data_IF_224460808537
#
_entry.id   IF_224460808537
#
_cell.length_a   1.000
_cell.length_b   1.000
_cell.length_c   1.000
_cell.angle_alpha   90.00
_cell.angle_beta   90.00
_cell.angle_gamma   90.00
#
_symmetry.space_group_name_H-M   'P 1'
#
loop_
_entity.id
_entity.type
_entity.pdbx_description
1 polymer ?
#
# COMPACT_ATOMS: atom_id res chain seq x y z
N UNK A 1 -45.43 -2.16 39.84
CA UNK A 1 -45.09 -1.90 38.44
C UNK A 1 -43.77 -1.38 38.57
N UNK A 2 -42.66 -2.37 38.25
CA UNK A 2 -41.25 -1.86 38.41
C UNK A 2 -41.23 -1.21 36.93
N UNK A 3 -40.44 0.29 36.84
CA UNK A 3 -40.27 1.01 35.63
C UNK A 3 -38.87 0.62 35.61
N UNK A 4 -38.48 -0.55 34.60
CA UNK A 4 -37.32 -0.81 34.21
C UNK A 4 -36.81 0.40 33.20
N UNK A 5 -35.86 1.45 33.34
CA UNK A 5 -35.23 2.12 33.01
C UNK A 5 -33.93 1.45 32.08
N UNK A 6 -34.27 1.79 30.85
CA UNK A 6 -33.46 1.33 29.66
C UNK A 6 -32.32 2.15 29.35
N UNK A 7 -31.33 2.35 30.36
CA UNK A 7 -30.17 2.77 30.02
C UNK A 7 -29.66 2.81 29.18
N UNK A 8 -29.82 3.36 27.64
CA UNK A 8 -28.51 3.59 26.57
C UNK A 8 -27.49 3.79 27.15
N UNK A 9 -26.56 3.14 26.66
CA UNK A 9 -24.80 3.01 27.00
C UNK A 9 -24.71 3.80 25.55
N UNK A 10 -24.39 4.96 25.16
CA UNK A 10 -24.39 6.02 24.41
C UNK A 10 -22.66 5.46 24.22
N UNK A 11 -21.77 4.13 23.33
CA UNK A 11 -20.19 4.32 23.16
C UNK A 11 -19.93 5.33 22.29
N UNK A 12 -19.52 6.10 22.73
CA UNK A 12 -18.84 7.26 22.17
C UNK A 12 -17.71 6.76 21.05
N UNK A 13 -17.68 5.77 20.07
CA UNK A 13 -16.76 5.57 19.47
C UNK A 13 -15.63 6.88 19.27
N UNK A 14 -14.63 7.57 19.92
CA UNK A 14 -13.99 8.60 19.22
C UNK A 14 -12.98 7.44 18.20
N UNK A 15 -13.79 7.75 16.66
CA UNK A 15 -13.15 7.38 15.60
C UNK A 15 -12.25 8.35 15.50
N UNK A 16 -10.86 7.82 15.51
CA UNK A 16 -9.37 8.76 15.35
C UNK A 16 -9.37 8.95 13.86
N UNK A 17 -9.84 10.23 13.27
CA UNK A 17 -9.50 10.50 12.22
C UNK A 17 -8.18 11.28 12.27
N UNK A 18 -7.53 10.25 11.74
CA UNK A 18 -6.34 11.17 11.41
C UNK A 18 -6.34 11.82 10.22
N UNK A 19 -5.35 12.96 9.28
CA UNK A 19 -5.26 13.01 8.08
C UNK A 19 -4.08 12.36 7.54
N UNK A 20 -3.82 12.02 6.07
CA UNK A 20 -2.71 12.00 5.61
C UNK A 20 -2.23 13.09 5.27
N UNK A 21 -0.37 13.10 5.14
CA UNK A 21 0.51 13.89 5.58
C UNK A 21 0.12 14.48 3.76
N UNK A 22 0.42 15.67 3.40
CA UNK A 22 0.85 16.48 1.64
C UNK A 22 -0.80 16.89 1.46
N UNK A 23 -1.76 15.38 1.13
CA UNK A 23 -2.79 15.57 0.88
C UNK A 23 -4.11 15.79 1.49
N UNK A 24 -4.04 15.64 2.86
CA UNK A 24 -5.08 16.22 4.15
C UNK A 24 -6.09 15.66 3.42
N UNK A 25 -5.91 14.30 3.09
CA UNK A 25 -7.33 13.60 3.06
C UNK A 25 -7.81 13.30 4.68
N UNK A 26 -9.02 13.30 5.31
CA UNK A 26 -9.10 12.55 6.36
C UNK A 26 -9.37 10.76 6.16
N UNK A 27 -8.77 9.90 7.04
CA UNK A 27 -8.68 8.64 7.03
C UNK A 27 -9.52 8.74 8.28
N UNK A 28 -9.94 6.69 8.10
CA UNK A 28 -10.84 5.95 9.42
C UNK A 28 -9.64 4.91 9.52
N UNK A 29 -8.81 5.52 10.97
CA UNK A 29 -7.80 4.82 10.97
C UNK A 29 -7.67 3.98 12.52
N UNK A 30 -8.22 3.56 13.11
CA UNK A 30 -7.96 2.76 14.44
C UNK A 30 -7.53 1.47 14.68
N UNK A 31 -6.27 0.85 13.63
CA UNK A 31 -5.64 -0.12 13.60
C UNK A 31 -3.76 0.92 13.48
N UNK A 32 -3.37 0.45 15.08
CA UNK A 32 -2.32 1.02 15.49
C UNK A 32 -1.34 0.41 14.89
N UNK A 33 0.14 0.81 14.75
CA UNK A 33 0.94 0.70 14.10
C UNK A 33 1.93 -0.12 15.04
N UNK A 34 1.61 -0.38 16.68
CA UNK A 34 2.19 -1.30 17.37
C UNK A 34 1.61 -2.78 16.93
N UNK A 35 -0.01 -2.70 16.71
CA UNK A 35 -1.10 -4.02 16.13
C UNK A 35 -0.21 -4.64 14.55
N UNK A 36 0.12 -3.81 13.81
CA UNK A 36 0.15 -4.41 12.06
C UNK A 36 1.99 -4.21 12.32
N UNK A 37 2.95 -3.63 12.07
CA UNK A 37 4.29 -3.90 12.50
C UNK A 37 4.78 -5.23 12.64
N UNK A 38 4.37 -5.98 13.61
CA UNK A 38 5.13 -7.18 14.71
C UNK A 38 4.56 -8.18 13.08
N UNK A 39 3.43 -8.18 13.24
CA UNK A 39 2.63 -9.10 11.97
C UNK A 39 3.45 -8.77 10.70
N UNK A 40 3.52 -7.68 10.29
CA UNK A 40 4.32 -7.39 9.14
C UNK A 40 5.16 -7.75 8.09
N UNK A 41 6.46 -7.67 9.76
CA UNK A 41 7.76 -8.47 9.53
C UNK A 41 7.78 -9.61 9.69
N UNK A 42 6.61 -10.46 10.32
CA UNK A 42 6.68 -12.21 10.48
C UNK A 42 6.40 -12.61 9.43
N UNK A 43 4.98 -12.05 8.62
CA UNK A 43 4.92 -12.55 7.46
C UNK A 43 5.83 -12.03 5.99
N UNK A 44 5.97 -10.78 6.18
CA UNK A 44 7.50 -10.65 5.13
C UNK A 44 8.53 -12.07 5.10
N UNK A 45 8.99 -12.31 6.16
CA UNK A 45 9.98 -13.07 6.84
C UNK A 45 9.47 -14.80 6.20
N UNK A 46 8.24 -14.69 6.72
CA UNK A 46 7.58 -16.20 5.80
C UNK A 46 7.33 -16.02 4.08
N UNK A 47 6.97 -14.76 3.67
CA UNK A 47 7.16 -14.77 2.25
C UNK A 47 8.51 -14.79 1.92
N UNK A 48 9.73 -14.52 2.39
CA UNK A 48 10.74 -14.91 1.52
C UNK A 48 11.54 -16.14 1.86
N UNK A 49 10.93 -16.87 2.89
CA UNK A 49 11.16 -18.04 2.88
C UNK A 49 10.66 -19.01 1.87
N UNK A 50 9.30 -18.61 1.73
CA UNK A 50 8.47 -19.52 0.62
C UNK A 50 9.19 -19.03 -0.99
N UNK A 51 9.46 -17.76 -1.23
CA UNK A 51 9.74 -17.76 -2.59
C UNK A 51 11.53 -17.73 -2.50
N UNK A 52 11.73 -17.79 -4.25
CA UNK A 52 13.13 -17.48 -4.75
C UNK A 52 13.52 -16.16 -4.71
N UNK A 53 14.83 -15.53 -3.94
CA UNK A 53 15.03 -14.43 -4.33
C UNK A 53 15.70 -14.29 -6.03
N UNK A 54 15.77 -13.48 -6.65
CA UNK A 54 16.79 -13.30 -7.99
C UNK A 54 18.41 -13.68 -7.93
N UNK A 55 18.48 -14.21 -8.80
CA UNK A 55 20.07 -14.06 -8.92
C UNK A 55 20.62 -13.37 -9.74
N UNK A 56 19.93 -12.65 -10.39
CA UNK A 56 20.72 -11.23 -11.04
C UNK A 56 20.98 -10.23 -9.95
N UNK A 57 22.45 -10.17 -9.97
CA UNK A 57 22.78 -9.48 -8.87
C UNK A 57 22.50 -7.95 -9.87
N UNK A 58 22.66 -7.60 -10.77
CA UNK A 58 22.38 -6.53 -11.55
C UNK A 58 21.35 -5.91 -11.82
N UNK A 59 20.20 -6.47 -11.35
CA UNK A 59 18.39 -6.03 -11.56
C UNK A 59 18.37 -5.97 -9.90
N UNK A 60 18.71 -7.13 -8.88
CA UNK A 60 18.59 -6.87 -7.19
C UNK A 60 19.01 -5.88 -6.86
N UNK A 61 20.31 -5.16 -7.40
CA UNK A 61 21.20 -4.03 -6.71
C UNK A 61 20.47 -3.15 -7.60
N UNK A 62 19.64 -2.64 -8.34
CA UNK A 62 18.85 -1.21 -8.69
C UNK A 62 17.88 -1.40 -8.33
N UNK A 63 17.16 -2.56 -7.38
CA UNK A 63 15.96 -2.53 -7.32
C UNK A 63 16.56 -1.99 -5.54
N UNK A 64 17.76 -2.18 -4.97
CA UNK A 64 17.84 -2.27 -3.91
C UNK A 64 18.35 -0.10 -3.78
N UNK A 65 19.14 0.15 -4.53
CA UNK A 65 19.78 1.29 -5.16
C UNK A 65 18.22 2.21 -5.08
N UNK A 66 17.51 1.94 -5.93
CA UNK A 66 16.57 3.26 -6.16
C UNK A 66 15.35 2.96 -4.54
N UNK A 67 15.43 1.61 -4.52
CA UNK A 67 14.51 1.47 -2.94
C UNK A 67 15.35 2.30 -1.77
N UNK A 68 16.61 2.36 -1.73
CA UNK A 68 17.14 3.21 -0.77
C UNK A 68 17.24 4.76 -0.85
N UNK A 69 16.78 5.15 -2.17
CA UNK A 69 17.27 6.58 -2.58
C UNK A 69 15.57 7.12 -2.07
N UNK A 70 14.64 6.33 -2.54
CA UNK A 70 13.42 6.35 -2.71
C UNK A 70 12.93 6.56 -1.04
N UNK A 71 13.04 5.81 -0.05
CA UNK A 71 13.23 5.17 1.04
C UNK A 71 14.03 6.39 2.06
N UNK A 72 15.19 6.97 1.94
CA UNK A 72 16.08 8.10 2.14
C UNK A 72 14.62 9.79 2.03
N UNK A 73 14.49 9.49 0.74
CA UNK A 73 13.69 10.67 0.53
C UNK A 73 12.83 10.68 1.43
N UNK A 74 11.45 9.74 1.56
CA UNK A 74 10.64 9.92 2.56
C UNK A 74 10.71 9.97 4.19
N UNK A 75 12.03 9.39 4.38
CA UNK A 75 12.44 9.73 5.96
C UNK A 75 12.59 11.17 5.96
N UNK A 76 13.77 11.58 5.26
CA UNK A 76 13.88 13.50 5.22
C UNK A 76 12.42 14.24 5.30
N UNK A 77 11.20 13.78 4.51
CA UNK A 77 10.21 14.30 4.72
C UNK A 77 9.59 14.11 5.87
N UNK A 78 9.48 12.51 6.65
CA UNK A 78 8.56 12.57 7.49
C UNK A 78 9.36 13.44 8.62
N UNK A 79 10.46 12.96 8.92
CA UNK A 79 11.25 14.13 10.03
C UNK A 79 11.61 15.72 9.74
N UNK A 80 11.71 16.23 8.81
CA UNK A 80 11.41 17.73 8.55
C UNK A 80 9.68 18.06 9.08
N UNK A 81 8.66 17.42 8.63
CA UNK A 81 7.59 16.98 9.38
C UNK A 81 6.91 16.68 10.67
N UNK A 82 8.30 16.45 11.35
CA UNK A 82 8.09 16.15 12.78
C UNK A 82 6.98 14.72 13.15
N UNK A 83 7.31 13.97 11.94
CA UNK A 83 7.04 12.77 11.87
C UNK A 83 7.90 12.03 12.60
N UNK A 84 8.88 11.54 13.47
CA UNK A 84 9.75 11.06 14.01
C UNK A 84 9.38 10.02 14.53
N UNK A 85 8.31 9.55 14.98
CA UNK A 85 8.01 8.08 15.94
C UNK A 85 7.54 7.40 14.47
N UNK A 86 7.07 7.86 13.35
CA UNK A 86 6.16 6.83 12.03
C UNK A 86 8.03 6.98 11.66
N UNK A 87 8.69 8.00 10.86
CA UNK A 87 10.19 7.22 11.02
C UNK A 87 11.10 6.24 11.49
N UNK A 88 11.00 6.71 12.81
CA UNK A 88 11.59 5.39 13.72
C UNK A 88 11.15 4.03 13.21
N UNK A 89 9.82 3.68 12.64
CA UNK A 89 8.76 2.46 12.52
C UNK A 89 9.23 1.74 11.45
N UNK A 90 10.01 2.56 10.59
CA UNK A 90 10.26 1.55 9.27
C UNK A 90 11.53 0.98 9.26
N UNK A 91 11.59 0.12 9.24
CA UNK A 91 12.65 -0.91 8.84
C UNK A 91 12.62 -1.10 7.44
N UNK A 92 13.57 -0.82 6.34
CA UNK A 92 13.27 -0.69 5.11
C UNK A 92 14.13 -1.58 4.47
N UNK A 93 13.56 -2.58 3.88
CA UNK A 93 14.33 -3.95 3.05
C UNK A 93 13.68 -4.07 1.91
N UNK A 94 14.44 -4.27 0.37
CA UNK A 94 14.31 -4.04 -0.95
C UNK A 94 14.67 -5.55 -1.01
N UNK A 95 13.81 -6.59 -1.98
CA UNK A 95 14.02 -7.62 -2.29
C UNK A 95 13.50 -8.18 -3.86
N UNK A 96 13.72 -8.55 -4.39
CA UNK A 96 13.15 -8.98 -5.79
C UNK A 96 13.51 -10.51 -6.01
N UNK A 97 11.92 -10.74 -5.90
CA UNK A 97 11.62 -12.14 -6.37
C UNK A 97 11.82 -12.46 -7.88
N UNK A 98 12.25 -14.17 -7.98
CA UNK A 98 12.54 -14.71 -9.35
C UNK A 98 11.23 -15.41 -9.24
N UNK A 99 10.21 -14.79 -9.81
CA UNK A 99 9.14 -14.74 -10.68
C UNK A 99 8.45 -13.80 -12.07
N UNK A 100 7.82 -14.78 -12.91
CA UNK A 100 7.17 -13.95 -14.07
C UNK A 100 6.11 -12.94 -13.73
N UNK A 101 5.41 -12.90 -12.68
CA UNK A 101 4.12 -11.98 -12.20
C UNK A 101 4.52 -10.67 -11.94
N UNK A 102 4.05 -9.72 -12.82
CA UNK A 102 3.63 -8.36 -13.10
C UNK A 102 3.48 -8.01 -12.26
N UNK A 103 4.14 -7.63 -10.68
CA UNK A 103 4.14 -7.27 -9.53
C UNK A 103 4.65 -6.75 -8.70
N UNK A 104 4.59 -5.86 -7.69
CA UNK A 104 5.42 -5.51 -7.15
C UNK A 104 4.48 -4.73 -6.00
N UNK A 105 4.94 -5.32 -4.13
CA UNK A 105 4.17 -4.48 -3.41
C UNK A 105 5.12 -3.94 -1.94
N UNK A 106 4.26 -3.13 -1.29
CA UNK A 106 5.47 -3.17 -0.53
C UNK A 106 3.85 -2.81 1.10
N UNK A 107 4.77 -3.95 2.18
CA UNK A 107 4.19 -3.91 3.33
C UNK A 107 4.93 -2.82 4.40
N UNK A 108 3.11 -2.67 5.65
CA UNK A 108 3.29 -1.94 6.76
C UNK A 108 5.40 -1.74 7.13
N UNK A 109 5.80 -0.54 7.64
CA UNK A 109 7.18 -0.71 8.39
C UNK A 109 7.99 -0.51 7.41
N UNK A 110 7.91 -0.84 6.14
CA UNK A 110 8.66 -0.91 4.44
C UNK A 110 9.26 -1.76 4.31
N UNK A 111 8.97 -2.83 4.14
CA UNK A 111 8.98 -4.26 3.36
C UNK A 111 8.81 -4.35 1.73
N UNK A 112 9.47 -4.06 1.32
CA UNK A 112 8.90 -3.95 -0.13
C UNK A 112 9.95 -5.33 -0.92
N UNK A 113 8.92 -5.86 -2.13
CA UNK A 113 9.19 -6.87 -3.11
C UNK A 113 8.87 -6.10 -4.41
N UNK A 114 9.60 -6.56 -4.97
CA UNK A 114 9.55 -6.56 -6.73
C UNK A 114 9.37 -8.02 -6.91
N UNK A 115 8.99 -8.57 -8.38
CA UNK A 115 8.94 -9.61 -9.22
C UNK A 115 9.56 -9.69 -10.39
N UNK A 116 10.73 -10.63 -11.12
CA UNK A 116 11.58 -10.33 -11.91
C UNK A 116 10.57 -9.62 -13.47
N UNK A 117 9.26 -10.35 -13.13
CA UNK A 117 8.09 -10.09 -14.31
C UNK A 117 8.01 -8.65 -14.50
N UNK A 118 8.14 -7.58 -13.22
CA UNK A 118 7.48 -6.14 -13.41
C UNK A 118 8.98 -5.48 -14.11
N UNK A 119 9.89 -6.13 -14.16
CA UNK A 119 11.19 -5.26 -14.63
C UNK A 119 11.51 -4.19 -16.06
N UNK A 120 10.85 -5.75 -16.83
CA UNK A 120 10.80 -5.35 -18.53
C UNK A 120 10.03 -4.01 -18.98
N UNK A 121 8.66 -3.93 -17.60
CA UNK A 121 7.58 -2.66 -17.96
C UNK A 121 8.05 -1.94 -17.42
N UNK A 122 9.09 -1.84 -16.57
CA UNK A 122 9.88 -0.34 -15.49
C UNK A 122 10.72 0.16 -16.96
N UNK A 123 11.78 -0.68 -17.69
CA UNK A 123 12.58 -0.58 -18.57
C UNK A 123 13.91 -0.17 -18.25
N UNK A 124 13.58 1.02 -16.83
CA UNK A 124 14.80 1.83 -16.41
C UNK A 124 14.26 2.31 -14.90
N UNK A 125 15.57 2.62 -14.72
CA UNK A 125 15.61 3.28 -12.97
C UNK A 125 14.12 3.75 -12.31
N UNK A 126 13.90 5.00 -13.49
CA UNK A 126 13.17 6.05 -13.29
C UNK A 126 11.69 5.09 -13.30
N UNK A 127 11.30 4.23 -14.08
CA UNK A 127 10.75 3.18 -14.46
C UNK A 127 9.93 2.37 -12.84
N UNK A 128 11.53 1.86 -12.53
CA UNK A 128 11.47 1.07 -11.09
C UNK A 128 11.11 2.54 -10.16
N UNK A 129 12.02 3.53 -9.75
CA UNK A 129 11.43 4.72 -9.12
C UNK A 129 9.87 4.81 -8.97
N UNK A 130 9.06 5.10 -10.56
CA UNK A 130 7.92 5.45 -10.03
C UNK A 130 6.71 3.86 -9.62
N UNK A 131 7.46 2.58 -9.80
CA UNK A 131 6.31 1.74 -8.94
C UNK A 131 7.10 1.73 -7.54
N UNK A 132 8.14 1.91 -7.38
CA UNK A 132 8.50 2.05 -6.06
C UNK A 132 8.14 3.02 -5.34
N UNK A 133 7.86 4.34 -5.30
CA UNK A 133 6.79 5.21 -5.11
C UNK A 133 6.21 5.38 -5.21
N UNK A 134 5.23 4.32 -5.77
CA UNK A 134 3.46 3.87 -5.63
C UNK A 134 3.22 3.23 -4.06
N UNK A 135 4.23 2.22 -4.32
CA UNK A 135 4.09 1.61 -3.50
C UNK A 135 4.51 1.84 -2.42
N UNK A 136 5.36 2.18 -2.19
CA UNK A 136 5.80 3.09 -0.64
C UNK A 136 5.00 3.92 -0.43
N UNK A 137 4.63 4.76 -1.25
CA UNK A 137 3.38 5.80 -1.17
C UNK A 137 1.78 4.88 -0.16
N UNK A 138 1.64 3.51 -0.96
CA UNK A 138 -0.01 3.25 -0.24
C UNK A 138 0.84 2.90 1.79
N UNK A 139 2.30 2.36 2.11
CA UNK A 139 2.51 2.48 3.05
C UNK A 139 2.20 3.40 3.67
N UNK A 140 3.13 4.70 3.25
CA UNK A 140 3.23 6.20 3.95
C UNK A 140 1.58 6.37 4.44
N UNK A 141 0.88 6.21 3.50
CA UNK A 141 -0.72 6.97 3.40
C UNK A 141 -1.47 6.07 4.45
N UNK A 142 -0.69 4.94 4.71
CA UNK A 142 -1.65 3.79 6.10
C UNK A 142 -2.80 3.12 5.03
N UNK A 143 -2.98 3.35 3.81
CA UNK A 143 -3.89 2.41 2.90
C UNK A 143 -4.36 1.13 3.54
N UNK A 144 -2.95 0.23 3.97
CA UNK A 144 -3.38 -0.87 4.56
C UNK A 144 -4.71 -0.81 5.76
N UNK A 145 -3.82 0.07 6.94
CA UNK A 145 -3.90 0.04 7.77
C UNK A 145 -5.92 0.58 7.85
N UNK A 146 -5.73 1.77 6.77
CA UNK A 146 -7.27 2.48 6.34
C UNK A 146 -8.56 0.92 6.41
N UNK A 147 -8.12 -0.15 5.15
CA UNK A 147 -9.07 -1.11 4.63
C UNK A 147 -8.94 -2.23 6.14
N UNK A 148 -7.98 -2.33 6.60
CA UNK A 148 -8.11 -3.49 7.91
C UNK A 148 -9.48 -2.39 9.39
N UNK A 149 -8.95 -1.01 9.19
CA UNK A 149 -10.32 -0.34 9.90
C UNK A 149 -11.57 -0.43 9.40
N UNK A 150 -11.54 -0.72 8.29
CA UNK A 150 -13.17 -0.81 7.77
C UNK A 150 -13.56 -1.77 7.38
N UNK A 151 -12.76 -2.92 7.81
CA UNK A 151 -13.28 -4.26 7.31
C UNK A 151 -13.49 -5.13 8.85
N UNK A 152 -12.80 -4.53 9.85
CA UNK A 152 -13.79 -4.63 11.28
C UNK A 152 -14.76 -3.42 11.65
N UNK A 153 -14.80 -2.38 11.12
CA UNK A 153 -16.29 -1.86 11.01
C UNK A 153 -17.19 -2.91 10.27
N UNK A 154 -17.03 -3.39 9.26
CA UNK A 154 -18.35 -4.24 8.86
C UNK A 154 -18.32 -5.21 9.46
N UNK A 155 -17.20 -5.94 9.92
CA UNK A 155 -17.51 -7.17 11.02
C UNK A 155 -18.17 -6.91 12.03
N UNK A 156 -18.00 -5.65 13.00
CA UNK A 156 -18.65 -5.22 13.67
C UNK A 156 -20.32 -4.79 13.36
N UNK A 157 -20.16 -4.38 12.62
CA UNK A 157 -21.52 -3.78 11.55
C UNK A 157 -22.30 -5.59 11.66
N UNK A 158 -21.28 -6.52 10.50
CA UNK A 158 -22.15 -7.72 10.29
C UNK A 158 -22.84 -8.03 11.82
N UNK A 159 -21.79 -8.42 13.16
CA UNK A 159 -21.83 -9.01 14.17
C UNK A 159 -23.27 -8.29 15.30
N UNK A 160 -23.32 -6.88 15.38
CA UNK A 160 -24.25 -6.46 15.82
C UNK A 160 -25.83 -6.11 14.80
N UNK A 161 -25.98 -6.92 14.00
CA UNK A 161 -26.93 -7.39 12.99
C UNK A 161 -27.33 -8.89 12.54
N UNK A 162 -26.16 -9.51 13.17
CA UNK A 162 -26.39 -10.92 13.55
C UNK A 162 -27.04 -11.29 14.82
N UNK A 163 -27.33 -10.35 16.00
CA UNK A 163 -27.48 -10.88 17.17
C UNK A 163 -28.90 -11.50 17.31
N UNK A 164 -28.42 -12.84 17.23
CA UNK A 164 -29.58 -14.13 16.69
C UNK A 164 -29.10 -15.20 16.23
N UNK A 165 -28.10 -14.60 15.23
CA UNK A 165 -27.27 -15.59 14.57
C UNK A 165 -25.87 -16.38 14.99
N UNK A 166 -25.58 -17.49 14.86
CA UNK A 166 -24.73 -18.88 15.01
C UNK A 166 -23.76 -18.39 14.10
N UNK A 167 -23.73 -17.92 13.51
CA UNK A 167 -22.29 -17.18 12.67
C UNK A 167 -20.82 -16.34 13.00
N UNK A 168 -20.26 -17.31 13.21
CA UNK A 168 -18.82 -17.53 13.19
C UNK A 168 -17.87 -16.33 13.35
N UNK A 169 -17.49 -15.23 13.72
CA UNK A 169 -16.63 -14.48 13.51
C UNK A 169 -15.54 -13.89 12.65
N UNK A 170 -15.54 -13.26 11.60
CA UNK A 170 -13.91 -13.63 10.91
C UNK A 170 -12.87 -13.57 11.98
N UNK A 171 -12.07 -14.10 11.93
CA UNK A 171 -10.39 -14.38 12.67
C UNK A 171 -9.81 -12.71 11.62
N UNK A 172 -8.52 -12.45 12.94
CA UNK A 172 -7.85 -11.28 12.91
C UNK A 172 -6.80 -11.90 11.63
N UNK A 173 -6.59 -13.40 11.55
CA UNK A 173 -5.72 -13.83 10.62
C UNK A 173 -6.20 -13.68 8.84
N UNK A 174 -8.02 -13.76 9.46
CA UNK A 174 -8.45 -13.75 7.93
C UNK A 174 -8.81 -12.11 7.44
N UNK A 175 -8.79 -11.46 8.42
CA UNK A 175 -8.82 -9.87 8.14
C UNK A 175 -7.32 -9.40 7.46
N UNK A 176 -6.77 -9.64 8.09
CA UNK A 176 -5.20 -9.69 7.22
C UNK A 176 -4.75 -10.37 5.87
N UNK A 177 -5.26 -11.13 5.76
CA UNK A 177 -5.22 -11.87 4.59
C UNK A 177 -6.24 -11.92 3.58
N UNK A 178 -7.24 -11.47 4.16
CA UNK A 178 -8.13 -10.12 2.73
C UNK A 178 -7.26 -8.72 2.57
N UNK A 179 -6.48 -8.21 3.29
CA UNK A 179 -6.10 -6.73 3.27
C UNK A 179 -4.64 -7.08 2.97
N UNK A 180 -3.87 -7.78 3.28
CA UNK A 180 -2.62 -7.94 2.59
C UNK A 180 -2.47 -8.70 1.94
N UNK A 181 -2.90 -9.94 1.82
CA UNK A 181 -2.83 -11.63 1.18
C UNK A 181 -2.31 -11.70 0.23
N UNK A 182 -0.83 -11.66 0.13
CA UNK A 182 0.28 -12.15 -0.24
C UNK A 182 0.64 -13.41 -0.71
N UNK A 183 0.60 -14.24 -1.81
CA UNK A 183 0.56 -15.73 -2.04
C UNK A 183 -0.16 -16.47 -1.88
N UNK A 184 -1.39 -16.48 -0.97
CA UNK A 184 -2.60 -16.96 -0.60
C UNK A 184 -3.76 -16.93 -1.43
N UNK A 185 -3.62 -16.73 -2.94
CA UNK A 185 -4.75 -17.01 -3.67
C UNK A 185 -5.96 -16.37 -3.29
N UNK A 186 -6.22 -16.26 -2.12
CA UNK A 186 -7.26 -15.18 -1.56
C UNK A 186 -6.99 -13.94 -2.17
N UNK A 187 -8.09 -13.35 -3.30
CA UNK A 187 -7.98 -12.48 -3.70
C UNK A 187 -7.49 -10.74 -3.32
N UNK A 188 -6.58 -10.18 -3.14
CA UNK A 188 -6.23 -8.81 -2.27
C UNK A 188 -7.42 -7.60 -2.88
N UNK A 189 -8.05 -7.30 -1.46
CA UNK A 189 -8.93 -5.93 -1.76
C UNK A 189 -8.04 -5.15 -2.30
N UNK A 190 -8.82 -4.96 -3.29
CA UNK A 190 -8.92 -3.67 -4.38
C UNK A 190 -8.71 -2.77 -3.75
N UNK A 191 -7.28 -1.86 -3.81
CA UNK A 191 -7.30 -0.15 -3.08
C UNK A 191 -8.67 0.70 -3.75
N UNK A 192 -9.02 1.66 -3.10
CA UNK A 192 -9.92 2.45 -3.65
C UNK A 192 -9.50 3.81 -4.64
N UNK A 193 -10.24 3.85 -5.68
CA UNK A 193 -9.47 4.90 -6.27
C UNK A 193 -8.99 6.29 -5.61
N UNK A 194 -10.03 6.78 -5.03
CA UNK A 194 -9.03 7.71 -3.86
C UNK A 194 -7.47 7.40 -3.60
N UNK A 195 -7.83 6.00 -3.18
CA UNK A 195 -6.35 5.25 -2.55
C UNK A 195 -5.25 5.72 -3.77
N UNK A 196 -5.60 5.16 -4.93
CA UNK A 196 -4.51 4.89 -5.91
C UNK A 196 -4.09 6.42 -6.51
N UNK A 197 -5.23 7.43 -6.85
CA UNK A 197 -4.66 8.78 -6.92
C UNK A 197 -4.28 9.43 -5.72
N UNK A 198 -4.14 9.07 -4.60
CA UNK A 198 -3.45 9.46 -3.14
C UNK A 198 -1.89 8.43 -3.28
N UNK A 199 -1.77 7.46 -3.90
CA UNK A 199 -0.53 6.80 -3.86
C UNK A 199 0.18 7.18 -5.16
N UNK A 200 -0.63 7.14 -6.04
CA UNK A 200 -0.08 8.27 -7.35
C UNK A 200 0.63 9.90 -6.84
N UNK A 201 0.29 10.16 -6.43
CA UNK A 201 0.76 11.75 -6.71
C UNK A 201 1.80 12.28 -5.21
N UNK A 202 1.49 11.24 -4.19
CA UNK A 202 2.45 10.76 -3.25
C UNK A 202 3.97 9.97 -3.78
N UNK A 203 3.48 9.48 -4.68
CA UNK A 203 4.95 8.60 -5.33
C UNK A 203 5.62 9.21 -6.52
N UNK A 204 4.76 10.07 -7.27
CA UNK A 204 5.11 10.73 -7.90
C UNK A 204 6.38 12.11 -7.17
N UNK A 205 5.78 12.31 -5.74
CA UNK A 205 6.75 13.92 -5.00
C UNK A 205 7.61 12.98 -4.14
N UNK A 206 7.61 11.74 -4.10
CA UNK A 206 9.26 10.74 -3.75
C UNK A 206 9.60 10.56 -4.06
N UNK A 207 9.56 9.90 -5.88
CA UNK A 207 10.29 9.92 -6.73
C UNK A 207 10.67 10.81 -6.94
N UNK A 208 10.52 12.57 -7.01
CA UNK A 208 11.14 13.58 -7.56
C UNK A 208 12.09 14.42 -6.33
N UNK A 209 12.16 13.79 -5.40
CA UNK A 209 13.00 14.22 -4.08
C UNK A 209 13.60 13.22 -4.24
N UNK A 210 13.59 11.80 -4.32
CA UNK A 210 15.09 11.13 -4.61
C UNK A 210 16.12 11.28 -6.25
N UNK A 211 15.45 11.95 -7.04
CA UNK A 211 15.87 12.91 -8.08
C UNK A 211 15.84 11.68 -9.77
N UNK A 212 14.56 11.39 -9.65
CA UNK A 212 14.28 10.58 -10.44
C UNK A 212 13.18 11.17 -11.57
N UNK A 213 13.08 11.09 -12.72
CA UNK A 213 12.37 11.66 -13.64
C UNK A 213 10.75 11.20 -13.89
N UNK A 214 9.95 12.21 -12.69
CA UNK A 214 8.34 11.76 -12.85
C UNK A 214 8.12 11.68 -13.90
N UNK A 215 8.09 12.03 -15.38
CA UNK A 215 7.22 11.55 -16.68
C UNK A 215 7.44 10.31 -16.69
N UNK A 216 8.00 9.21 -16.12
CA UNK A 216 8.05 7.79 -15.88
C UNK A 216 6.66 7.54 -15.15
N UNK A 217 6.00 7.95 -13.91
CA UNK A 217 5.19 7.81 -13.69
C UNK A 217 3.85 7.42 -14.35
N UNK A 218 3.54 8.53 -15.62
CA UNK A 218 2.40 7.86 -16.29
C UNK A 218 2.70 7.10 -17.59
N UNK A 219 4.36 6.89 -17.51
CA UNK A 219 4.73 6.40 -19.20
C UNK A 219 4.46 4.50 -18.17
N UNK A 220 4.81 4.51 -17.39
CA UNK A 220 4.64 2.86 -16.74
C UNK A 220 3.39 2.44 -16.67
N UNK A 221 2.67 3.06 -16.26
CA UNK A 221 0.98 2.68 -16.02
C UNK A 221 0.34 2.96 -17.45
N UNK A 222 0.69 3.55 -18.36
CA UNK A 222 0.46 3.40 -19.88
C UNK A 222 0.97 1.86 -19.84
N UNK A 223 2.12 1.45 -19.88
CA UNK A 223 2.68 0.78 -20.41
C UNK A 223 2.23 -0.62 -19.41
N UNK A 224 1.88 -0.47 -18.03
CA UNK A 224 0.62 -1.61 -17.84
C UNK A 224 -0.65 -1.83 -18.37
N UNK A 225 -1.62 -0.84 -18.65
CA UNK A 225 -2.71 -0.63 -18.93
C UNK A 225 -2.76 -1.70 -20.47
N UNK A 226 -1.90 -1.18 -21.59
CA UNK A 226 -1.64 -1.21 -22.55
C UNK A 226 -1.44 -3.00 -22.86
N UNK A 227 -0.93 -3.76 -21.59
CA UNK A 227 -0.75 -5.51 -21.48
C UNK A 227 -1.65 -5.44 -20.85
N UNK A 228 -2.99 -4.51 -20.15
CA UNK A 228 -4.44 -5.42 -20.16
C UNK A 228 -5.51 -5.60 -20.51
N UNK A 229 -4.90 -5.00 -22.10
CA UNK A 229 -5.93 -5.30 -23.46
C UNK A 229 -5.98 -6.91 -24.03
N UNK A 230 -5.03 -7.22 -24.15
CA UNK A 230 -4.20 -8.58 -24.36
C UNK A 230 -4.90 -9.99 -23.34
N UNK A 231 -4.91 -11.34 -23.33
CA UNK A 231 -5.26 -12.23 -22.80
C UNK A 231 -5.00 -12.31 -21.29
N UNK A 232 -4.40 -11.79 -20.80
CA UNK A 232 -3.37 -11.89 -19.06
C UNK A 232 -3.48 -10.50 -18.72
N UNK A 233 -4.63 -10.18 -17.80
CA UNK A 233 -4.09 -8.67 -17.30
C UNK A 233 -2.60 -8.67 -16.32
N UNK A 234 -2.05 -8.06 -15.93
CA UNK A 234 -1.26 -7.78 -14.85
C UNK A 234 -1.62 -8.02 -13.52
N UNK A 235 -1.14 -9.15 -12.65
CA UNK A 235 -1.51 -9.14 -11.75
C UNK A 235 -1.51 -7.65 -10.86
N UNK A 236 -0.83 -6.89 -10.92
CA UNK A 236 -0.53 -5.42 -10.05
C UNK A 236 -1.82 -4.42 -10.27
N UNK A 237 -2.59 -5.19 -11.82
CA UNK A 237 -3.80 -3.94 -12.28
C UNK A 237 -4.95 -5.19 -11.53
N UNK A 238 -4.99 -6.03 -11.15
CA UNK A 238 -6.17 -7.07 -9.78
C UNK A 238 -6.04 -5.91 -9.01
N UNK A 239 -4.63 -5.40 -8.18
CA UNK A 239 -5.20 -4.44 -6.85
C UNK A 239 -5.62 -3.18 -7.24
N UNK A 240 -4.32 -2.58 -8.51
CA UNK A 240 -4.29 -1.53 -8.35
C UNK A 240 -4.80 -1.35 -9.74
N UNK A 241 -5.96 -0.91 -9.57
CA UNK A 241 -6.68 -0.63 -11.16
C UNK A 241 -6.07 0.71 -11.68
N UNK A 242 -5.26 0.56 -13.19
CA UNK A 242 -5.38 1.47 -13.79
C UNK A 242 -6.47 2.07 -14.85
N UNK A 243 -6.45 3.41 -14.87
CA UNK A 243 -7.44 4.00 -15.90
C UNK A 243 -6.50 4.42 -16.90
N UNK A 244 -7.03 5.55 -17.90
CA UNK A 244 -6.97 6.51 -18.44
C UNK A 244 -6.69 7.87 -17.71
N UNK A 245 -7.97 8.43 -16.61
CA UNK A 245 -8.21 9.01 -16.01
C UNK A 245 -7.02 9.26 -14.98
N UNK A 246 -5.88 8.25 -14.24
CA UNK A 246 -5.17 8.23 -13.29
C UNK A 246 -4.09 9.01 -14.43
N UNK A 247 -3.48 8.00 -15.22
CA UNK A 247 -2.26 8.95 -16.16
C UNK A 247 -2.81 9.98 -16.78
N UNK A 248 -3.58 10.38 -16.92
CA UNK A 248 -4.15 12.01 -17.22
C UNK A 248 -3.43 12.71 -16.15
N UNK A 249 -4.39 12.46 -15.06
CA UNK A 249 -4.37 13.43 -13.31
C UNK A 249 -2.48 13.41 -12.72
N UNK A 250 -1.73 12.16 -13.10
CA UNK A 250 -0.06 12.38 -12.86
C UNK A 250 0.31 13.07 -13.88
N UNK A 251 0.04 12.98 -15.53
CA UNK A 251 0.56 14.46 -16.20
C UNK A 251 -0.05 15.92 -15.86
N UNK A 252 -1.01 15.77 -15.12
CA UNK A 252 -1.44 17.23 -14.53
C UNK A 252 -1.08 17.83 -13.42
N UNK A 253 -0.84 16.32 -12.65
CA UNK A 253 0.02 16.81 -11.49
C UNK A 253 1.58 17.19 -10.94
N UNK A 254 2.36 16.66 -12.42
CA UNK A 254 3.63 16.76 -12.13
C UNK A 254 4.22 18.20 -12.16
N UNK A 255 3.68 18.88 -12.99
CA UNK A 255 3.71 20.86 -12.95
C UNK A 255 4.00 21.00 -11.32
N UNK A 256 2.80 20.49 -10.32
CA UNK A 256 3.03 20.62 -9.34
C UNK A 256 4.04 20.04 -7.73
N UNK A 257 4.06 18.78 -8.69
CA UNK A 257 5.20 18.06 -7.50
C UNK A 257 6.86 18.24 -7.58
N UNK A 258 6.70 19.40 -8.77
CA UNK A 258 7.88 19.41 -8.95
C UNK A 258 8.29 20.95 -8.13
N UNK A 259 7.31 21.81 -7.54
CA UNK A 259 7.47 23.15 -6.81
C UNK A 259 7.73 22.88 -5.26
#
# INVERSE_FOLDING_TARGET
>A
MKKIGTFFLIIFFFVSCSSVPITSRKRVNFVSDSEVLPTSFAHYKDFLEENTLSKNKLMTRQIKDVGKNISTAVDVFMRANKMISEADSYEWEFNLIDDDKVNAWCMPGGKVVFYTGIIPICLNEDGIAAVMGHEIAHAFAKHGQERMSQSKLQQLGREVLALGSSKKSETAKQIWNTTFGIGTGLGMLKFSRVHEQEADRLGLIFMLMAGYDGTEAARVWSRMSSLSEGKSSPEILSTHPSNSSRIQDLKNYLPTAKK
#
